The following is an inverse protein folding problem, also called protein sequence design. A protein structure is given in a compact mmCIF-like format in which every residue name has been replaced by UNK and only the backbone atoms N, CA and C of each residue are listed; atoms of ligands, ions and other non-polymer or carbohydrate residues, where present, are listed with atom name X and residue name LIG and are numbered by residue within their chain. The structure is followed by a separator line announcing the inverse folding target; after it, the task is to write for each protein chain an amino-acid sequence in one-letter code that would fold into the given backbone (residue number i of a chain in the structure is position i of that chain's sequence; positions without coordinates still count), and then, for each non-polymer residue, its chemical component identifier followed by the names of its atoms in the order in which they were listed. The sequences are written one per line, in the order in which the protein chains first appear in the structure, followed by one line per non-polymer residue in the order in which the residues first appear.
data_IF_268049942033
#
_entry.id   IF_268049942033
#
_cell.length_a   1.000
_cell.length_b   1.000
_cell.length_c   1.000
_cell.angle_alpha   90.00
_cell.angle_beta   90.00
_cell.angle_gamma   90.00
#
_symmetry.space_group_name_H-M   'P 1'
#
loop_
_entity.id
_entity.type
_entity.pdbx_description
1 polymer ?
#
# COMPACT_ATOMS: atom_id res chain seq x y z
N UNK A 1 27.92 40.32 -36.14
CA UNK A 1 28.46 38.67 -35.47
C UNK A 1 28.43 38.69 -34.22
N UNK A 2 28.25 39.66 -32.69
CA UNK A 2 28.53 39.57 -31.84
C UNK A 2 27.27 38.98 -31.47
N UNK A 3 25.76 39.33 -31.83
CA UNK A 3 24.48 38.83 -31.21
C UNK A 3 24.49 37.22 -31.83
N UNK A 4 24.84 36.84 -33.06
CA UNK A 4 25.10 34.98 -33.13
C UNK A 4 25.93 34.40 -32.16
N UNK A 5 27.13 34.94 -31.83
CA UNK A 5 27.67 34.42 -31.00
C UNK A 5 27.10 34.50 -29.90
N UNK A 6 25.80 35.45 -29.09
CA UNK A 6 25.66 35.38 -27.79
C UNK A 6 24.66 33.99 -28.25
N UNK A 7 23.70 34.29 -29.36
CA UNK A 7 22.50 32.89 -29.23
C UNK A 7 23.24 31.46 -29.17
N UNK A 8 24.53 31.42 -29.78
CA UNK A 8 25.15 30.13 -29.99
C UNK A 8 25.70 29.58 -28.86
N UNK A 9 26.43 30.68 -27.84
CA UNK A 9 26.57 30.48 -26.44
C UNK A 9 25.31 30.09 -25.68
N UNK A 10 24.18 30.63 -25.44
CA UNK A 10 23.07 30.32 -24.36
C UNK A 10 22.49 28.85 -25.40
N UNK A 11 22.44 28.67 -26.39
CA UNK A 11 21.86 27.43 -27.53
C UNK A 11 22.96 26.06 -26.64
N UNK A 12 23.65 26.44 -27.03
CA UNK A 12 24.90 25.59 -25.90
C UNK A 12 25.13 25.53 -24.71
N UNK A 13 25.00 26.36 -23.70
CA UNK A 13 24.55 26.18 -22.47
C UNK A 13 22.85 25.68 -22.21
N UNK A 14 21.96 25.14 -23.03
CA UNK A 14 21.07 24.58 -22.85
C UNK A 14 21.04 23.37 -23.35
N UNK A 15 22.17 22.72 -24.10
CA UNK A 15 22.32 21.61 -24.25
C UNK A 15 23.23 20.92 -23.98
N UNK A 16 24.03 22.16 -22.29
CA UNK A 16 24.62 21.12 -21.77
C UNK A 16 24.14 20.76 -20.33
N UNK A 17 23.09 20.81 -20.19
CA UNK A 17 22.73 20.76 -18.73
C UNK A 17 21.65 19.32 -18.74
N UNK A 18 22.22 18.15 -19.62
CA UNK A 18 21.96 17.10 -19.16
C UNK A 18 22.44 16.44 -17.43
N UNK A 19 21.49 16.87 -16.92
CA UNK A 19 22.08 16.15 -15.39
C UNK A 19 21.83 14.97 -15.06
N UNK A 20 23.36 14.13 -15.22
CA UNK A 20 22.86 12.72 -15.01
C UNK A 20 22.95 12.21 -13.90
N UNK A 21 21.62 11.03 -13.60
CA UNK A 21 21.56 10.54 -12.29
C UNK A 21 21.92 9.65 -12.06
N UNK A 22 22.86 9.27 -11.50
CA UNK A 22 23.66 7.59 -10.81
C UNK A 22 22.34 7.28 -10.39
N UNK A 23 22.17 5.62 -11.13
CA UNK A 23 21.33 4.71 -11.16
C UNK A 23 21.45 3.60 -9.64
N UNK A 24 22.50 4.00 -9.00
CA UNK A 24 23.27 3.06 -8.03
C UNK A 24 22.73 3.85 -6.86
N UNK A 25 23.00 6.15 -6.72
CA UNK A 25 22.26 6.63 -6.02
C UNK A 25 20.52 6.37 -5.81
N UNK A 26 20.43 6.26 -6.86
CA UNK A 26 18.45 5.92 -7.06
C UNK A 26 18.15 4.50 -6.31
N UNK A 27 18.78 3.56 -6.39
CA UNK A 27 18.47 2.02 -6.20
C UNK A 27 18.59 2.28 -4.37
N UNK A 28 19.82 2.76 -3.81
CA UNK A 28 19.97 3.21 -2.50
C UNK A 28 19.25 4.23 -1.91
N UNK A 29 18.40 5.31 -2.69
CA UNK A 29 17.97 6.05 -1.88
C UNK A 29 16.14 5.36 -1.92
N UNK A 30 16.11 4.21 -3.04
CA UNK A 30 14.47 3.28 -2.90
C UNK A 30 14.71 2.33 -1.92
N UNK A 31 15.54 1.91 -1.53
CA UNK A 31 15.73 0.64 -0.02
C UNK A 31 15.96 1.56 1.18
N UNK A 32 16.27 3.02 1.52
CA UNK A 32 16.02 4.04 2.99
C UNK A 32 14.68 4.20 2.66
N UNK A 33 13.88 4.74 1.41
CA UNK A 33 12.16 4.71 1.38
C UNK A 33 11.99 3.32 1.91
N UNK A 34 12.01 1.88 1.51
CA UNK A 34 11.30 0.97 1.88
C UNK A 34 11.20 0.80 3.57
N UNK A 35 12.55 1.04 4.11
CA UNK A 35 12.90 0.84 5.70
C UNK A 35 11.70 1.67 6.18
N UNK A 36 12.03 3.07 5.66
CA UNK A 36 11.35 3.87 6.50
C UNK A 36 9.37 4.10 6.47
N UNK A 37 9.37 3.38 4.75
CA UNK A 37 8.25 2.79 4.71
C UNK A 37 7.51 1.54 5.80
N UNK A 38 8.28 0.92 6.06
CA UNK A 38 8.46 -0.47 6.69
C UNK A 38 7.98 0.21 8.22
N UNK A 39 8.74 1.04 8.74
CA UNK A 39 8.85 1.50 10.48
C UNK A 39 7.72 2.21 10.44
N UNK A 40 7.33 3.26 9.62
CA UNK A 40 5.94 3.86 9.64
C UNK A 40 4.87 2.80 10.02
N UNK A 41 4.72 1.82 8.99
CA UNK A 41 3.66 0.97 9.23
C UNK A 41 3.81 0.43 10.40
N UNK A 42 4.72 -0.10 10.93
CA UNK A 42 4.78 -0.96 12.43
C UNK A 42 4.40 0.23 12.95
N UNK A 43 4.73 1.52 13.48
CA UNK A 43 4.50 2.49 14.40
C UNK A 43 2.93 3.11 14.20
N UNK A 44 2.17 2.37 12.99
CA UNK A 44 1.14 2.62 13.16
C UNK A 44 0.10 1.73 13.79
N UNK A 45 0.74 0.24 13.73
CA UNK A 45 -0.11 -0.73 13.83
C UNK A 45 -0.40 -0.85 15.48
N UNK A 46 0.89 -0.26 16.11
CA UNK A 46 0.38 -0.22 17.72
C UNK A 46 -0.61 0.07 18.09
N UNK A 47 -1.36 1.52 17.32
CA UNK A 47 -2.10 1.86 17.85
C UNK A 47 -3.85 1.58 17.07
N UNK A 48 -3.68 0.73 15.70
CA UNK A 48 -4.68 0.22 15.41
C UNK A 48 -5.67 -0.94 16.01
N UNK A 49 -4.81 -1.53 16.79
CA UNK A 49 -5.65 -2.82 17.59
C UNK A 49 -6.82 -2.43 18.32
N UNK A 50 -7.00 -1.39 18.59
CA UNK A 50 -8.39 -0.73 19.49
C UNK A 50 -9.62 -0.55 18.70
N UNK A 51 -9.98 -0.99 17.54
CA UNK A 51 -11.31 -0.38 16.97
C UNK A 51 -11.56 -1.46 15.50
N UNK A 52 -11.80 -2.44 16.17
CA UNK A 52 -13.09 -3.24 14.98
C UNK A 52 -13.52 -4.79 16.04
N UNK A 53 -14.26 -4.71 16.33
CA UNK A 53 -15.45 -5.80 17.03
C UNK A 53 -15.89 -6.64 15.72
N UNK A 54 -14.87 -6.76 15.00
CA UNK A 54 -15.05 -8.36 13.89
C UNK A 54 -13.78 -9.20 13.96
N UNK A 55 -13.42 -9.91 15.49
CA UNK A 55 -12.57 -10.71 15.62
C UNK A 55 -13.23 -12.23 15.11
N UNK A 56 -12.86 -12.72 13.35
CA UNK A 56 -12.81 -13.72 12.67
C UNK A 56 -11.21 -14.01 13.23
N UNK A 57 -11.26 -14.91 13.62
CA UNK A 57 -9.70 -15.23 13.36
C UNK A 57 -8.97 -16.19 12.19
N UNK A 58 -9.70 -16.45 11.25
CA UNK A 58 -9.47 -17.09 10.19
C UNK A 58 -8.96 -15.71 9.44
N UNK A 59 -9.37 -14.57 9.63
CA UNK A 59 -9.39 -13.05 8.90
C UNK A 59 -7.62 -12.56 9.38
N UNK A 60 -7.99 -13.01 10.96
CA UNK A 60 -6.67 -12.24 11.36
C UNK A 60 -5.68 -13.05 10.56
N UNK A 61 -5.59 -14.73 11.12
CA UNK A 61 -4.52 -15.31 10.54
C UNK A 61 -4.17 -15.12 9.14
N UNK A 62 -5.01 -15.33 8.45
CA UNK A 62 -4.89 -14.91 6.59
C UNK A 62 -4.49 -13.50 6.77
N UNK A 63 -4.81 -12.68 7.12
CA UNK A 63 -3.85 -11.07 7.75
C UNK A 63 -2.32 -11.31 7.50
N UNK A 64 -2.70 -11.60 9.13
CA UNK A 64 -0.70 -12.35 9.11
C UNK A 64 0.16 -12.93 8.36
N UNK A 65 -0.68 -14.13 7.68
CA UNK A 65 0.71 -14.90 6.51
C UNK A 65 1.07 -13.87 5.16
N UNK A 66 -0.02 -13.29 5.16
CA UNK A 66 -0.51 -12.12 3.67
C UNK A 66 0.95 -11.15 4.01
N UNK A 67 1.09 -10.30 5.51
CA UNK A 67 2.15 -9.76 5.94
C UNK A 67 3.14 -10.11 5.73
N UNK A 68 3.37 -11.57 6.32
CA UNK A 68 4.28 -12.18 6.13
C UNK A 68 5.43 -12.15 4.74
N UNK A 69 4.18 -12.77 3.91
CA UNK A 69 4.62 -12.90 2.58
C UNK A 69 5.15 -11.28 2.31
N UNK A 70 4.46 -10.63 2.16
CA UNK A 70 4.84 -9.09 1.83
C UNK A 70 5.78 -8.96 2.96
N UNK A 71 6.76 -9.02 3.67
CA UNK A 71 7.76 -8.98 4.31
C UNK A 71 8.64 -9.81 3.53
N UNK A 72 8.65 -11.19 3.56
CA UNK A 72 9.78 -11.55 3.38
C UNK A 72 10.06 -11.60 1.24
N UNK A 73 8.67 -10.83 0.58
CA UNK A 73 9.50 -10.05 -0.83
C UNK A 73 10.01 -9.33 -0.84
N UNK A 74 9.29 -7.79 0.41
CA UNK A 74 10.30 -7.12 0.64
C UNK A 74 11.46 -6.98 0.55
N UNK A 75 12.10 -8.00 1.80
CA UNK A 75 13.18 -8.15 2.18
C UNK A 75 14.05 -8.96 0.97
N UNK A 76 13.35 -9.43 0.23
CA UNK A 76 14.31 -10.10 -0.86
C UNK A 76 14.74 -9.64 -2.34
N UNK A 77 13.45 -8.59 -2.56
CA UNK A 77 14.11 -7.58 -3.35
C UNK A 77 14.97 -6.20 -2.90
N UNK A 78 14.93 -6.02 -1.71
CA UNK A 78 15.74 -5.29 -1.07
C UNK A 78 17.27 -5.96 -1.03
N UNK A 79 17.38 -7.21 -0.77
CA UNK A 79 18.59 -8.04 -1.15
C UNK A 79 19.25 -8.11 -2.67
N UNK A 80 18.36 -8.53 -3.44
CA UNK A 80 18.76 -8.02 -4.81
C UNK A 80 18.81 -7.35 -5.15
N UNK A 81 18.70 -6.04 -5.00
CA UNK A 81 18.86 -4.59 -5.63
C UNK A 81 19.92 -4.16 -5.42
N UNK A 82 20.08 -4.51 -3.86
CA UNK A 82 21.52 -4.07 -3.03
C UNK A 82 22.77 -4.81 -3.41
N UNK A 83 22.60 -6.19 -4.43
CA UNK A 83 23.51 -6.44 -5.27
C UNK A 83 23.76 -6.03 -6.43
N UNK A 84 22.56 -5.94 -6.70
CA UNK A 84 23.08 -4.95 -8.39
C UNK A 84 22.78 -3.67 -8.30
N UNK A 85 22.69 -3.13 -7.60
CA UNK A 85 22.39 -1.84 -7.40
C UNK A 85 23.73 -0.89 -7.81
N UNK A 86 25.17 -1.59 -7.82
CA UNK A 86 26.35 -1.04 -8.66
C UNK A 86 26.18 -1.05 -10.22
N UNK A 87 25.58 -1.87 -10.61
CA UNK A 87 25.17 -2.28 -11.99
C UNK A 87 24.19 -1.60 -12.66
N UNK A 88 23.55 -0.15 -11.61
CA UNK A 88 22.30 -0.05 -11.87
C UNK A 88 22.37 0.90 -13.14
N UNK A 89 21.89 1.40 -14.15
CA UNK A 89 21.81 1.97 -14.93
C UNK A 89 21.66 3.70 -15.21
N UNK A 90 22.91 4.41 -15.60
CA UNK A 90 22.74 5.96 -15.27
C UNK A 90 21.53 6.22 -16.07
N UNK A 91 21.04 7.23 -15.30
CA UNK A 91 19.65 7.90 -16.26
C UNK A 91 19.90 9.41 -16.47
N UNK A 92 19.76 9.46 -17.83
CA UNK A 92 20.21 10.57 -18.56
C UNK A 92 18.29 11.41 -19.24
N UNK A 93 18.14 12.51 -19.94
CA UNK A 93 17.35 13.28 -19.75
C UNK A 93 16.34 13.37 -19.10
N UNK A 94 15.11 12.65 -20.18
CA UNK A 94 14.10 13.04 -19.59
C UNK A 94 13.34 12.28 -18.19
N UNK A 95 13.89 11.23 -18.25
CA UNK A 95 14.03 10.33 -16.76
C UNK A 95 14.85 10.51 -15.41
N UNK A 96 16.64 11.33 -15.60
CA UNK A 96 16.48 11.98 -14.94
C UNK A 96 16.39 13.09 -14.34
N UNK A 97 15.58 13.81 -15.08
CA UNK A 97 14.69 15.30 -14.22
C UNK A 97 13.59 14.33 -13.65
N UNK A 98 12.52 13.54 -13.95
CA UNK A 98 11.63 13.06 -13.41
C UNK A 98 12.17 12.17 -12.26
N UNK A 99 13.08 11.50 -11.97
CA UNK A 99 13.63 10.58 -11.42
C UNK A 99 14.16 11.49 -10.03
N UNK A 100 15.06 13.02 -10.38
CA UNK A 100 15.43 13.41 -9.56
C UNK A 100 14.47 14.66 -8.54
N UNK A 101 13.07 14.69 -9.27
CA UNK A 101 12.01 15.43 -8.90
C UNK A 101 11.37 14.04 -7.84
N UNK A 102 11.15 13.06 -8.11
CA UNK A 102 10.83 12.01 -7.43
C UNK A 102 11.55 11.63 -5.95
N UNK A 103 13.24 11.51 -5.83
CA UNK A 103 13.87 11.99 -4.98
C UNK A 103 13.71 13.26 -4.20
N UNK A 104 13.97 14.62 -4.64
CA UNK A 104 13.17 15.29 -4.10
C UNK A 104 12.08 15.57 -3.17
N UNK A 105 10.99 15.12 -3.91
CA UNK A 105 9.80 15.11 -2.99
C UNK A 105 9.62 13.96 -2.04
N UNK A 106 10.69 13.04 -2.06
CA UNK A 106 10.58 11.74 -0.86
C UNK A 106 11.68 12.34 0.16
N UNK A 107 12.76 13.31 0.25
CA UNK A 107 13.11 13.92 0.83
C UNK A 107 12.66 15.49 1.74
N UNK A 108 11.48 16.21 0.57
CA UNK A 108 10.69 17.26 1.22
C UNK A 108 9.55 16.43 1.88
N UNK A 109 9.04 15.44 1.97
CA UNK A 109 8.51 14.56 2.94
C UNK A 109 8.24 14.92 4.40
N UNK A 110 6.99 15.49 5.02
CA UNK A 110 7.71 16.54 5.65
C UNK A 110 8.15 15.45 7.14
N UNK A 111 9.40 15.62 7.79
CA UNK A 111 10.03 14.71 8.57
C UNK A 111 8.81 15.39 9.45
N UNK A 112 8.87 14.30 10.64
CA UNK A 112 7.51 14.39 11.81
C UNK A 112 7.72 15.66 12.41
N UNK A 113 9.03 16.03 12.87
CA UNK A 113 9.00 17.09 13.31
C UNK A 113 8.77 18.72 13.24
N UNK A 114 8.29 18.48 11.66
CA UNK A 114 8.07 20.20 10.80
C UNK A 114 6.03 19.69 10.99
N UNK A 115 5.25 18.32 11.33
CA UNK A 115 4.14 18.21 11.34
C UNK A 115 3.59 18.49 12.73
N UNK A 116 4.36 18.25 13.97
CA UNK A 116 3.54 18.62 15.23
C UNK A 116 3.81 19.53 15.47
N UNK A 117 4.34 20.67 14.77
CA UNK A 117 3.59 22.28 15.20
C UNK A 117 2.75 22.54 14.47
N UNK A 118 1.74 21.77 13.58
CA UNK A 118 0.69 22.10 12.67
C UNK A 118 -0.39 21.64 13.65
N UNK A 119 -0.70 20.26 14.36
CA UNK A 119 -1.56 19.46 14.92
C UNK A 119 -1.71 19.80 16.51
N UNK A 120 -1.92 21.29 16.70
CA UNK A 120 -2.59 21.83 17.54
C UNK A 120 -4.26 21.37 16.76
N UNK A 121 -5.14 20.85 17.51
CA UNK A 121 -6.59 20.69 17.80
C UNK A 121 -7.07 19.65 16.44
N UNK A 122 -7.16 18.68 16.60
CA UNK A 122 -8.17 17.88 16.55
C UNK A 122 -7.94 16.05 16.59
N UNK A 123 -8.72 15.65 16.98
CA UNK A 123 -9.76 14.48 17.33
C UNK A 123 -9.10 13.50 16.09
N UNK A 124 -8.49 13.19 15.56
CA UNK A 124 -8.49 12.75 14.32
C UNK A 124 -7.27 11.94 13.46
N UNK A 125 -6.60 11.49 14.66
CA UNK A 125 -5.10 10.92 14.18
C UNK A 125 -4.90 9.37 14.34
N UNK A 126 -5.72 8.28 14.41
CA UNK A 126 -5.88 6.95 13.89
C UNK A 126 -5.72 7.02 12.63
N UNK A 127 -6.93 7.31 11.35
CA UNK A 127 -7.09 7.37 10.19
C UNK A 127 -5.76 8.14 9.54
N UNK A 128 -5.14 8.72 10.41
CA UNK A 128 -4.01 9.47 9.00
C UNK A 128 -2.54 8.84 9.20
N UNK A 129 -1.84 8.06 10.34
CA UNK A 129 -1.19 7.45 10.31
C UNK A 129 -0.64 5.82 8.81
N UNK A 130 -1.56 5.27 9.18
CA UNK A 130 -1.65 4.25 7.93
C UNK A 130 -2.39 4.78 6.57
N UNK A 131 -2.35 5.96 6.29
CA UNK A 131 -3.15 6.87 5.00
C UNK A 131 -1.69 7.22 4.68
N UNK A 132 -0.79 8.13 5.84
CA UNK A 132 0.54 8.52 5.64
C UNK A 132 1.70 7.67 5.13
N UNK A 133 1.56 5.76 6.22
CA UNK A 133 2.41 5.02 5.38
C UNK A 133 2.38 4.84 3.97
N UNK A 134 0.89 4.38 3.58
CA UNK A 134 0.66 4.23 2.64
C UNK A 134 1.26 5.05 1.22
N UNK A 135 1.12 6.72 1.81
CA UNK A 135 1.85 7.95 0.96
C UNK A 135 3.33 7.24 0.86
N UNK A 136 3.77 6.87 1.93
CA UNK A 136 5.26 6.87 1.68
C UNK A 136 5.78 5.27 0.56
N UNK A 137 4.94 4.77 0.93
CA UNK A 137 4.57 3.54 -0.06
C UNK A 137 4.11 3.66 -1.25
N UNK A 138 3.71 4.35 -1.53
CA UNK A 138 3.48 5.31 -3.29
C UNK A 138 4.30 5.98 -3.29
N UNK A 139 5.34 6.96 -2.82
CA UNK A 139 6.39 7.07 -3.08
C UNK A 139 7.58 6.35 -3.37
N UNK A 140 7.76 5.38 -2.65
CA UNK A 140 8.91 4.31 -3.24
C UNK A 140 8.38 3.64 -4.13
N UNK A 141 7.79 3.57 -4.84
CA UNK A 141 6.38 3.04 -5.94
C UNK A 141 7.26 3.79 -7.21
N UNK A 142 7.22 5.10 -6.58
CA UNK A 142 7.49 6.03 -7.82
C UNK A 142 9.29 6.47 -8.24
N UNK A 143 10.15 5.88 -7.42
CA UNK A 143 11.33 6.00 -6.92
C UNK A 143 11.95 4.49 -7.59
N UNK A 144 11.30 3.56 -7.53
CA UNK A 144 11.37 2.16 -8.06
C UNK A 144 11.57 1.79 -9.42
N UNK A 145 10.98 3.34 -10.00
CA UNK A 145 10.60 3.02 -11.13
C UNK A 145 11.75 3.59 -12.13
N UNK A 146 12.65 4.38 -11.28
CA UNK A 146 14.20 5.06 -11.62
C UNK A 146 15.23 3.94 -11.45
N UNK A 147 15.11 3.00 -10.33
CA UNK A 147 16.01 1.98 -10.14
C UNK A 147 15.88 1.00 -11.15
N UNK A 148 16.60 0.47 -12.21
CA UNK A 148 16.91 -0.60 -13.50
C UNK A 148 16.73 -1.91 -12.61
N UNK A 149 17.68 -1.80 -11.27
CA UNK A 149 17.79 -3.24 -10.69
C UNK A 149 16.79 -3.69 -10.04
N UNK A 150 15.79 -2.48 -9.57
CA UNK A 150 14.35 -3.02 -9.01
C UNK A 150 13.37 -3.28 -10.08
N UNK A 151 13.58 -3.25 -10.83
CA UNK A 151 12.95 -4.02 -12.05
C UNK A 151 13.43 -5.37 -12.35
N UNK A 152 14.26 -5.27 -12.98
CA UNK A 152 14.57 -7.00 -12.38
C UNK A 152 14.61 -8.00 -11.49
N UNK A 153 14.72 -7.25 -10.37
CA UNK A 153 14.86 -8.16 -8.87
C UNK A 153 12.89 -8.40 -9.16
N UNK A 154 11.92 -7.26 -9.05
CA UNK A 154 10.57 -7.58 -9.58
C UNK A 154 10.02 -8.93 -9.98
N UNK A 155 10.66 -8.90 -10.94
CA UNK A 155 10.70 -9.70 -12.21
C UNK A 155 10.46 -11.12 -12.00
N UNK A 156 11.56 -11.61 -10.71
CA UNK A 156 12.26 -12.93 -10.33
C UNK A 156 11.32 -13.18 -9.28
N UNK A 157 10.49 -12.31 -8.29
CA UNK A 157 10.18 -12.59 -7.43
C UNK A 157 8.42 -12.75 -7.78
N UNK A 158 7.90 -13.46 -8.40
CA UNK A 158 6.22 -14.44 -8.98
C UNK A 158 5.74 -13.99 -7.60
N UNK A 159 4.66 -13.17 -7.94
CA UNK A 159 3.40 -12.85 -7.33
C UNK A 159 2.19 -13.83 -6.47
N UNK A 160 2.11 -14.81 -7.25
CA UNK A 160 0.74 -15.52 -7.39
C UNK A 160 0.47 -16.17 -5.75
N UNK A 161 1.13 -16.62 -5.22
CA UNK A 161 0.95 -16.73 -3.90
C UNK A 161 0.44 -15.19 -2.94
N UNK A 162 0.94 -14.19 -2.98
CA UNK A 162 0.56 -13.04 -2.60
C UNK A 162 -0.86 -12.59 -3.55
N UNK A 163 -1.02 -12.93 -4.83
CA UNK A 163 -2.76 -12.59 -5.13
C UNK A 163 -3.32 -13.59 -4.70
N UNK A 164 -2.86 -14.96 -4.50
CA UNK A 164 -4.14 -15.87 -3.89
C UNK A 164 -4.48 -15.55 -2.50
N UNK A 165 -3.77 -15.56 -1.81
CA UNK A 165 -3.89 -15.01 -0.38
C UNK A 165 -4.57 -14.04 -0.19
N UNK A 166 -4.57 -12.57 -0.85
CA UNK A 166 -5.27 -11.64 -1.13
C UNK A 166 -6.92 -11.66 -1.27
N UNK A 167 -7.18 -12.92 -2.18
CA UNK A 167 -8.37 -13.35 -2.10
C UNK A 167 -8.71 -13.64 -1.64
N UNK A 168 -8.26 -15.03 -0.95
CA UNK A 168 -8.76 -15.60 0.47
C UNK A 168 -9.25 -14.43 1.30
N UNK A 169 -7.91 -13.83 1.45
CA UNK A 169 -8.65 -12.53 2.80
C UNK A 169 -9.85 -12.10 2.44
N UNK A 170 -9.94 -11.60 0.76
CA UNK A 170 -11.34 -10.76 1.13
C UNK A 170 -12.48 -11.54 1.05
N UNK A 171 -12.51 -12.86 0.58
CA UNK A 171 -13.36 -13.97 0.78
C UNK A 171 -13.78 -14.06 2.37
N UNK A 172 -12.42 -14.28 3.15
CA UNK A 172 -13.45 -14.43 4.42
C UNK A 172 -13.42 -13.50 5.55
N UNK A 173 -13.36 -12.31 5.07
CA UNK A 173 -13.72 -10.68 5.01
C UNK A 173 -15.04 -10.43 5.30
N UNK A 174 -15.53 -11.26 4.03
CA UNK A 174 -16.57 -11.41 3.69
C UNK A 174 -17.94 -12.43 4.17
N UNK A 175 -17.25 -13.18 4.28
CA UNK A 175 -17.70 -14.20 5.07
C UNK A 175 -18.24 -14.23 6.67
N UNK A 176 -16.90 -13.53 7.41
CA UNK A 176 -16.93 -12.71 8.83
C UNK A 176 -17.72 -12.16 8.63
N UNK A 177 -18.13 -10.97 8.02
CA UNK A 177 -18.95 -9.77 8.00
C UNK A 177 -20.30 -10.27 7.68
N UNK A 178 -21.07 -10.93 6.90
CA UNK A 178 -21.70 -11.93 7.01
C UNK A 178 -22.47 -12.48 8.18
N UNK A 179 -21.41 -12.99 8.45
CA UNK A 179 -21.30 -14.32 9.96
C UNK A 179 -21.96 -13.38 11.26
N UNK A 180 -21.09 -12.18 11.13
CA UNK A 180 -21.17 -11.48 12.13
C UNK A 180 -22.71 -9.84 12.14
N UNK A 181 -22.98 -10.04 10.57
CA UNK A 181 -24.55 -8.89 10.49
C UNK A 181 -25.30 -9.50 10.74
N UNK A 182 -25.73 -11.02 11.33
CA UNK A 182 -27.00 -11.12 10.83
C UNK A 182 -28.00 -11.12 12.17
N UNK A 183 -28.20 -10.00 12.54
CA UNK A 183 -28.73 -9.25 13.33
C UNK A 183 -29.59 -7.25 13.42
N UNK A 184 -29.24 -7.48 12.41
CA UNK A 184 -29.82 -5.67 12.13
C UNK A 184 -30.66 -5.51 10.73
N UNK A 185 -31.88 -6.35 10.71
CA UNK A 185 -33.02 -5.71 10.17
C UNK A 185 -34.11 -6.47 9.92
N UNK A 186 -35.53 -6.89 10.68
CA UNK A 186 -36.59 -7.16 10.56
C UNK A 186 -37.28 -6.45 11.42
N UNK A 187 -37.46 -5.10 10.90
CA UNK A 187 -38.56 -3.84 11.54
C UNK A 187 -39.39 -3.31 11.05
N UNK A 188 -40.53 -3.22 10.19
CA UNK A 188 -41.20 -2.67 10.29
C UNK A 188 -41.61 -2.59 8.76
N UNK A 189 -42.61 -3.58 7.90
CA UNK A 189 -43.52 -2.98 7.50
C UNK A 189 -45.16 -3.58 7.80
N UNK A 190 -46.06 -2.54 8.16
CA UNK A 190 -47.33 -2.55 8.83
C UNK A 190 -47.92 -3.22 8.42
N UNK A 191 -49.24 -3.97 9.28
CA UNK A 191 -50.60 -4.45 9.13
C UNK A 191 -50.82 -4.86 7.48
N UNK A 192 -51.96 -5.87 8.10
CA UNK A 192 -53.15 -5.97 7.76
C UNK A 192 -53.30 -8.00 8.03
N UNK A 193 -54.42 -8.08 9.05
CA UNK A 193 -55.38 -9.22 9.48
C UNK A 193 -54.78 -10.31 9.00
N UNK A 194 -55.38 -11.30 10.06
CA UNK A 194 -55.93 -12.73 10.13
C UNK A 194 -55.74 -13.76 8.98
N UNK A 195 -55.74 -14.71 9.58
CA UNK A 195 -55.85 -16.27 9.60
C UNK A 195 -55.60 -17.06 10.79
N UNK A 196 -56.77 -17.48 11.56
CA UNK A 196 -57.61 -18.21 12.21
C UNK A 196 -56.73 -19.65 12.04
N UNK A 197 -55.91 -20.14 13.13
CA UNK A 197 -55.80 -21.90 12.88
C UNK A 197 -56.39 -22.41 13.69
N UNK A 198 -57.66 -23.43 13.25
CA UNK A 198 -58.56 -24.03 13.66
C UNK A 198 -58.07 -25.70 13.62
N UNK A 199 -57.77 -26.17 14.66
CA UNK A 199 -57.38 -27.52 14.96
C UNK A 199 -57.75 -28.37 13.81
N UNK A 200 -57.01 -29.40 14.07
CA UNK A 200 -57.27 -30.60 13.54
C UNK A 200 -56.94 -31.72 13.26
N UNK A 201 -57.00 -33.49 13.58
CA UNK A 201 -56.20 -34.34 12.61
C UNK A 201 -54.61 -34.31 12.86
N UNK A 202 -54.52 -36.12 13.56
CA UNK A 202 -54.63 -36.83 13.97
C UNK A 202 -54.09 -38.13 12.52
N UNK A 203 -52.85 -38.78 13.00
CA UNK A 203 -52.11 -39.92 12.40
C UNK A 203 -51.84 -41.02 12.85
N UNK A 204 -53.05 -42.11 12.45
CA UNK A 204 -53.03 -43.42 12.63
C UNK A 204 -51.09 -43.90 12.81
N UNK A 205 -50.63 -45.05 13.60
CA UNK A 205 -50.23 -45.73 12.73
C UNK A 205 -50.84 -47.15 12.06
N UNK A 206 -49.77 -47.53 11.49
CA UNK A 206 -49.97 -49.05 11.75
C UNK A 206 -48.63 -50.17 11.37
N UNK A 207 -48.84 -51.36 12.18
CA UNK A 207 -48.11 -52.05 12.51
C UNK A 207 -47.65 -52.71 11.19
N UNK A 208 -46.21 -53.09 11.31
CA UNK A 208 -45.74 -54.06 10.72
C UNK A 208 -44.73 -55.12 11.35
#
# INVERSE_FOLDING_TARGET
MARYIILLAIVGLCLAADEDVNGANVCEEYLQCLEKAQTRLSECGAEAEKEKKVTCEDVKKLGDELHGLQEQKASAIATCVKDKASTAEVLTGRKAKKCSAALLKLKRAPTDAKREKRQGKKKEKKNSCVKDAKKFKSQCSKIAKCCSAVKVCNTEYNSEDIVSKKSELKEAFKVCKEKNGGNKKQGRRGGKKVQKSESGSTTAQPIA
#
